data_IF_090359058558
#
_entry.id   IF_090359058558
#
_cell.length_a   1.000
_cell.length_b   1.000
_cell.length_c   1.000
_cell.angle_alpha   90.00
_cell.angle_beta   90.00
_cell.angle_gamma   90.00
#
_symmetry.space_group_name_H-M   'P 1'
#
loop_
_entity.id
_entity.type
_entity.pdbx_description
1 polymer ?
#
# COMPACT_ATOMS: atom_id res chain seq x y z
N UNK A 1 -3.39 -16.43 27.90
CA UNK A 1 -2.33 -16.15 27.04
C UNK A 1 -2.45 -15.81 25.81
N UNK A 2 -3.00 -14.52 26.08
CA UNK A 2 -3.32 -13.70 24.11
C UNK A 2 -1.53 -13.91 23.48
N UNK A 3 -1.97 -14.92 22.51
CA UNK A 3 -0.72 -15.36 21.45
C UNK A 3 -0.82 -14.02 20.82
N UNK A 4 0.48 -13.08 21.24
CA UNK A 4 0.18 -11.82 20.05
C UNK A 4 0.65 -12.11 18.65
N UNK A 5 -0.59 -12.16 18.23
CA UNK A 5 -0.40 -12.38 16.68
C UNK A 5 0.38 -11.27 15.73
N UNK A 6 1.44 -11.86 15.83
CA UNK A 6 2.61 -10.95 14.82
C UNK A 6 1.91 -10.99 13.64
N UNK A 7 1.18 -10.30 12.99
CA UNK A 7 0.99 -10.29 11.48
C UNK A 7 2.57 -10.26 10.55
N UNK A 8 2.90 -11.32 9.66
CA UNK A 8 4.30 -11.46 9.45
C UNK A 8 4.01 -10.16 8.20
N UNK A 9 3.18 -9.81 7.58
CA UNK A 9 3.51 -9.55 6.63
C UNK A 9 2.06 -8.61 6.47
N UNK A 10 1.66 -7.63 5.38
CA UNK A 10 0.49 -6.63 5.24
C UNK A 10 0.43 -6.94 3.96
N UNK A 11 -1.27 -7.10 3.71
CA UNK A 11 -1.86 -7.43 2.47
C UNK A 11 -2.65 -6.60 2.33
N UNK A 12 -2.93 -5.74 1.32
CA UNK A 12 -3.78 -5.20 0.57
C UNK A 12 -4.68 -4.86 -0.61
N UNK A 13 -5.39 -3.51 -0.74
CA UNK A 13 -5.86 -3.62 -2.07
C UNK A 13 -5.89 -1.87 -2.09
N UNK A 14 -6.15 -1.47 -3.17
CA UNK A 14 -6.65 0.51 -3.30
C UNK A 14 -7.53 0.68 -2.65
N UNK A 15 -8.62 -0.02 -2.33
CA UNK A 15 -9.53 0.85 -1.77
C UNK A 15 -10.09 -0.43 -0.62
N UNK A 16 -10.65 0.07 0.26
CA UNK A 16 -11.58 -1.03 0.84
C UNK A 16 -13.06 -1.17 0.32
N UNK A 17 -13.69 -1.20 -0.44
CA UNK A 17 -15.07 -0.84 -1.32
C UNK A 17 -14.71 -1.65 -2.43
N UNK A 18 -15.71 -3.01 -2.43
CA UNK A 18 -16.00 -4.31 -3.81
C UNK A 18 -17.41 -4.63 -3.89
N UNK A 19 -17.61 -4.38 -5.18
CA UNK A 19 -18.99 -4.29 -5.79
C UNK A 19 -19.39 -5.83 -5.28
N UNK A 20 -18.59 -7.03 -5.02
CA UNK A 20 -19.15 -8.54 -5.08
C UNK A 20 -19.28 -9.08 -2.94
N UNK A 21 -19.01 -7.63 -2.60
CA UNK A 21 -19.02 -8.15 -0.85
C UNK A 21 -20.20 -6.88 -0.66
N UNK A 22 -20.84 -6.89 -1.49
CA UNK A 22 -22.23 -5.67 -0.90
C UNK A 22 -23.78 -6.15 -2.14
N UNK A 23 -24.51 -6.24 -0.93
CA UNK A 23 -26.01 -6.69 -1.79
C UNK A 23 -26.67 -5.68 -1.49
N UNK A 24 -26.18 -4.59 -0.44
CA UNK A 24 -27.42 -3.34 -0.19
C UNK A 24 -26.64 -2.26 -0.16
N UNK A 25 -27.21 -1.09 -0.25
CA UNK A 25 -27.02 0.27 -0.27
C UNK A 25 -26.21 0.62 1.47
N UNK A 26 -26.92 -0.23 2.46
CA UNK A 26 -26.70 0.08 3.90
C UNK A 26 -25.39 -1.10 4.25
N UNK A 27 -25.01 -1.70 3.13
CA UNK A 27 -23.45 -2.35 3.44
C UNK A 27 -22.05 -1.25 3.48
N UNK A 28 -22.74 -0.39 2.03
CA UNK A 28 -21.16 0.35 2.52
C UNK A 28 -20.72 0.67 3.68
N UNK A 29 -21.79 1.28 4.89
CA UNK A 29 -21.49 1.01 6.03
C UNK A 29 -20.64 -0.01 7.22
N UNK A 30 -21.04 -1.00 6.57
CA UNK A 30 -19.93 -2.05 7.03
C UNK A 30 -18.44 -2.69 6.01
N UNK A 31 -18.55 -1.83 5.16
CA UNK A 31 -17.35 -1.96 3.91
C UNK A 31 -16.18 -2.54 4.54
N UNK A 32 -15.78 -1.36 5.36
CA UNK A 32 -14.11 -1.86 6.16
C UNK A 32 -14.08 -2.65 7.57
N UNK A 33 -15.23 -2.74 7.89
CA UNK A 33 -15.29 -4.23 8.88
C UNK A 33 -15.13 -5.21 8.20
N UNK A 34 -16.00 -5.23 6.60
CA UNK A 34 -16.13 -6.42 5.67
C UNK A 34 -14.44 -7.04 5.97
N UNK A 35 -13.95 -6.02 4.74
CA UNK A 35 -12.46 -5.77 3.96
C UNK A 35 -11.87 -6.08 5.46
N UNK A 36 -11.64 -5.83 7.05
CA UNK A 36 -10.31 -6.06 7.48
C UNK A 36 -10.56 -7.45 7.80
N UNK A 37 -11.70 -8.22 8.13
CA UNK A 37 -11.77 -9.33 8.60
C UNK A 37 -10.87 -10.06 7.34
N UNK A 38 -10.62 -9.90 6.37
CA UNK A 38 -10.02 -10.84 5.34
C UNK A 38 -8.44 -10.27 4.96
N UNK A 39 -8.26 -8.77 4.88
CA UNK A 39 -7.04 -7.82 4.47
C UNK A 39 -6.62 -7.70 5.90
N UNK A 40 -5.20 -7.33 6.22
CA UNK A 40 -4.23 -6.55 7.15
C UNK A 40 -3.76 -5.29 6.87
N UNK A 41 -4.08 -5.01 5.50
CA UNK A 41 -3.93 -3.34 5.26
C UNK A 41 -4.68 -2.70 4.00
N UNK A 42 -4.90 -1.50 3.71
CA UNK A 42 -5.37 -0.90 2.41
C UNK A 42 -4.03 0.24 1.94
N UNK A 43 -4.31 0.45 0.64
CA UNK A 43 -3.31 2.12 0.57
C UNK A 43 -4.74 2.72 0.32
N UNK A 44 -4.62 3.53 1.13
CA UNK A 44 -5.53 5.08 1.55
C UNK A 44 -5.17 5.99 0.07
N UNK A 45 -5.58 6.44 -0.46
CA UNK A 45 -5.01 7.12 -1.77
C UNK A 45 -6.28 8.22 -1.78
N UNK A 46 -7.15 7.80 -0.81
CA UNK A 46 -7.82 9.83 -0.95
C UNK A 46 -7.04 10.84 -0.27
N UNK A 47 -6.56 10.69 0.59
CA UNK A 47 -5.63 11.05 1.72
C UNK A 47 -4.44 12.29 0.46
N UNK A 48 -4.06 12.18 -0.38
CA UNK A 48 -3.25 12.64 -1.44
C UNK A 48 -4.10 13.89 -2.08
N UNK A 49 -5.84 13.67 -2.36
CA UNK A 49 -6.67 15.00 -2.77
C UNK A 49 -7.36 15.49 -1.88
N UNK A 50 -7.32 14.92 -0.50
CA UNK A 50 -7.82 15.58 0.55
C UNK A 50 -7.69 15.13 1.76
N UNK A 51 -7.38 15.55 2.94
CA UNK A 51 -7.36 14.97 4.77
C UNK A 51 -9.01 14.24 4.67
N UNK A 52 -8.90 13.40 5.25
CA UNK A 52 -9.97 12.69 5.99
C UNK A 52 -10.34 13.57 6.98
N UNK A 53 -11.87 13.43 7.24
CA UNK A 53 -12.50 14.37 8.10
C UNK A 53 -12.16 13.57 9.43
N UNK A 54 -12.15 13.93 10.44
CA UNK A 54 -12.01 13.73 11.66
C UNK A 54 -12.76 12.44 12.34
N UNK A 55 -13.88 12.67 11.95
CA UNK A 55 -15.50 11.66 11.99
C UNK A 55 -14.67 10.59 11.17
N UNK A 56 -14.25 10.63 10.03
CA UNK A 56 -14.06 9.48 9.40
C UNK A 56 -12.69 9.05 9.95
N UNK A 57 -12.08 9.33 10.57
CA UNK A 57 -10.61 8.78 11.53
C UNK A 57 -11.25 7.90 12.81
N UNK A 58 -11.91 8.54 13.46
CA UNK A 58 -12.47 7.69 14.72
C UNK A 58 -13.80 6.73 14.27
N UNK A 59 -14.20 6.22 12.94
CA UNK A 59 -15.16 5.78 12.82
C UNK A 59 -13.76 4.60 11.81
N UNK A 60 -13.06 4.49 11.27
CA UNK A 60 -12.22 3.93 10.56
C UNK A 60 -11.31 3.06 11.79
N UNK A 61 -10.93 4.11 13.05
CA UNK A 61 -10.23 3.03 13.98
C UNK A 61 -11.44 2.43 14.98
N UNK A 62 -12.16 2.85 14.91
CA UNK A 62 -13.09 1.77 15.71
C UNK A 62 -13.76 0.47 14.40
N UNK A 63 -13.70 1.14 13.44
CA UNK A 63 -14.48 -0.26 12.42
C UNK A 63 -13.31 -1.36 11.97
N UNK A 64 -12.18 -1.25 12.10
CA UNK A 64 -11.33 -2.06 11.28
C UNK A 64 -10.76 -2.72 12.37
N UNK A 65 -10.86 -4.24 11.90
CA UNK A 65 -10.59 -5.52 12.68
C UNK A 65 -8.70 -4.90 13.05
N UNK A 66 -8.82 -6.03 14.45
CA UNK A 66 -6.66 -5.73 14.33
C UNK A 66 -6.45 -7.45 14.30
N UNK A 67 -5.45 -7.72 13.23
CA UNK A 67 -4.49 -6.72 13.10
C UNK A 67 -4.88 -5.69 11.91
N UNK A 68 -4.62 -4.66 11.61
CA UNK A 68 -5.22 -3.88 10.60
C UNK A 68 -4.17 -2.53 10.78
N UNK A 69 -3.61 -2.11 9.70
CA UNK A 69 -2.56 -1.11 9.14
C UNK A 69 -3.16 -0.10 7.64
N UNK A 70 -3.55 1.43 8.33
CA UNK A 70 -3.78 1.77 7.01
C UNK A 70 -2.79 2.67 6.89
N UNK A 71 -2.22 2.10 5.31
CA UNK A 71 -1.25 3.26 4.74
C UNK A 71 -1.93 4.77 4.43
N UNK A 72 -1.79 5.23 4.12
CA UNK A 72 -1.91 6.74 3.89
C UNK A 72 -0.95 7.76 3.06
N UNK A 73 -1.14 7.88 1.62
CA UNK A 73 -0.60 9.07 0.99
C UNK A 73 -0.44 10.35 1.02
N UNK A 74 1.01 10.89 1.29
CA UNK A 74 1.39 12.13 1.56
C UNK A 74 0.10 13.18 0.34
N UNK A 75 -0.40 14.12 1.26
CA UNK A 75 -1.24 15.13 0.28
C UNK A 75 -0.63 15.75 -0.90
N UNK A 76 -0.99 15.61 -2.41
CA UNK A 76 -0.92 16.50 -3.17
C UNK A 76 0.19 17.77 -2.80
N UNK A 77 -0.22 17.96 -2.14
CA UNK A 77 0.06 19.87 -1.70
C UNK A 77 1.68 19.77 -1.00
N UNK A 78 2.04 18.60 -0.90
CA UNK A 78 3.62 18.22 0.41
C UNK A 78 3.78 18.18 -1.40
N UNK A 79 3.82 16.61 -1.53
CA UNK A 79 4.64 15.87 -2.48
C UNK A 79 4.62 16.77 -4.08
N UNK A 80 3.71 17.33 -4.51
CA UNK A 80 3.48 17.93 -6.05
C UNK A 80 3.50 19.40 -5.97
N UNK A 81 2.39 19.75 -4.99
CA UNK A 81 2.49 21.26 -5.26
C UNK A 81 3.87 22.49 -4.83
N UNK A 82 4.27 21.93 -3.37
CA UNK A 82 5.63 22.30 -2.59
C UNK A 82 6.46 21.65 -2.85
N UNK A 83 6.74 20.60 -3.67
CA UNK A 83 7.89 19.59 -3.83
C UNK A 83 8.58 19.44 -2.86
N UNK A 84 8.46 18.77 -1.50
CA UNK A 84 8.86 18.64 -0.58
C UNK A 84 9.51 20.25 0.56
N UNK A 85 9.38 21.17 -0.36
CA UNK A 85 9.92 22.67 -0.34
C UNK A 85 8.52 23.73 0.96
N UNK A 86 8.97 24.04 1.91
CA UNK A 86 8.72 24.97 3.03
C UNK A 86 6.80 24.72 3.02
N UNK A 87 6.37 22.88 3.84
CA UNK A 87 5.52 22.48 3.76
C UNK A 87 5.29 21.77 4.94
N UNK A 88 5.91 21.89 6.08
CA UNK A 88 6.25 21.66 7.40
C UNK A 88 4.63 22.15 8.20
N UNK A 89 4.01 22.84 7.68
CA UNK A 89 2.34 23.21 8.99
C UNK A 89 1.56 21.94 7.76
N UNK A 90 1.76 21.97 6.54
CA UNK A 90 0.79 20.83 5.75
C UNK A 90 1.50 19.30 6.43
N UNK A 91 2.49 19.27 7.04
CA UNK A 91 3.04 17.50 7.24
C UNK A 91 2.22 17.94 8.47
N UNK A 92 2.49 18.27 9.51
CA UNK A 92 1.95 18.77 10.94
C UNK A 92 0.89 18.49 10.82
N UNK A 93 -0.13 19.40 9.86
CA UNK A 93 -1.78 19.18 9.86
C UNK A 93 -2.09 17.59 9.50
N UNK A 94 -1.23 16.88 7.95
CA UNK A 94 -1.70 15.27 8.23
C UNK A 94 -1.31 14.79 9.25
N UNK A 95 -0.19 14.98 9.61
CA UNK A 95 0.13 13.61 10.65
C UNK A 95 -0.80 14.10 12.07
N UNK A 96 -1.33 15.32 11.94
CA UNK A 96 -2.30 15.45 13.07
C UNK A 96 -3.50 14.73 13.16
N UNK A 97 -3.79 14.73 11.65
CA UNK A 97 -5.08 14.00 11.31
C UNK A 97 -4.97 12.60 11.46
N UNK A 98 -3.69 11.63 11.21
CA UNK A 98 -3.96 10.74 11.08
C UNK A 98 -3.39 10.23 12.31
N UNK A 99 -3.04 10.57 13.25
CA UNK A 99 -2.42 9.78 14.96
C UNK A 99 -3.53 9.25 15.86
N UNK A 100 -4.89 9.98 15.74
CA UNK A 100 -6.12 9.28 16.20
C UNK A 100 -6.28 7.49 15.65
N UNK A 101 -5.33 7.16 14.59
CA UNK A 101 -5.71 5.86 14.54
C UNK A 101 -4.30 4.97 15.19
N UNK A 102 -3.35 5.67 16.30
CA UNK A 102 -2.82 4.72 16.90
C UNK A 102 -1.92 3.65 15.91
N UNK A 103 -1.85 2.27 16.73
CA UNK A 103 -1.39 1.12 16.41
C UNK A 103 -1.56 0.87 14.72
N UNK A 104 -2.89 1.40 14.55
CA UNK A 104 -3.56 1.34 13.03
C UNK A 104 -2.90 2.10 11.98
N UNK A 105 -2.14 2.90 12.35
CA UNK A 105 -1.37 3.28 11.10
C UNK A 105 0.06 2.48 10.62
N UNK A 106 -0.39 2.16 9.61
CA UNK A 106 0.70 1.63 8.75
C UNK A 106 2.06 2.62 8.41
N UNK A 107 2.63 2.25 6.98
CA UNK A 107 3.52 3.43 6.44
C UNK A 107 2.91 4.62 5.99
N UNK A 108 3.32 5.47 6.06
CA UNK A 108 2.99 7.13 5.16
C UNK A 108 3.67 7.43 4.21
N UNK A 109 3.27 7.38 3.37
CA UNK A 109 3.80 7.00 2.14
C UNK A 109 4.05 8.42 0.76
N UNK A 110 5.36 8.97 0.36
CA UNK A 110 5.11 10.13 -0.37
C UNK A 110 5.22 9.19 -1.89
N UNK A 111 4.42 9.57 -2.73
CA UNK A 111 4.67 9.80 -4.14
C UNK A 111 5.15 10.57 -4.77
N UNK A 112 5.96 10.91 -5.21
CA UNK A 112 6.97 12.03 -6.01
C UNK A 112 6.00 12.12 -7.36
N UNK A 113 6.24 13.07 -8.14
CA UNK A 113 6.40 13.31 -9.72
C UNK A 113 7.77 13.65 -10.48
N UNK A 114 7.40 12.69 -11.85
CA UNK A 114 8.60 12.71 -12.53
C UNK A 114 9.86 14.23 -12.38
N UNK A 115 9.44 15.21 -12.25
CA UNK A 115 10.28 16.49 -12.28
C UNK A 115 10.58 16.70 -10.65
N UNK A 116 10.62 15.45 -9.52
CA UNK A 116 11.10 15.28 -8.75
C UNK A 116 12.62 14.54 -8.76
N UNK A 117 13.59 15.18 -9.26
CA UNK A 117 15.01 14.28 -10.00
C UNK A 117 16.17 14.31 -8.28
N UNK A 118 17.31 13.52 -9.06
CA UNK A 118 18.40 13.41 -7.62
C UNK A 118 19.03 14.73 -7.52
N UNK A 119 18.74 15.82 -7.81
CA UNK A 119 18.78 17.18 -7.53
C UNK A 119 18.35 17.58 -6.55
N UNK A 120 16.95 16.99 -6.12
CA UNK A 120 16.55 17.67 -4.46
C UNK A 120 17.02 16.45 -3.81
N UNK A 121 17.88 15.52 -3.82
CA UNK A 121 18.22 14.92 -2.77
C UNK A 121 18.20 15.46 -1.40
N UNK A 122 19.12 16.23 -1.05
CA UNK A 122 19.71 17.20 -0.41
C UNK A 122 18.06 17.60 0.70
N UNK A 123 17.20 18.34 -0.03
CA UNK A 123 16.10 18.69 -0.06
C UNK A 123 15.27 17.68 0.85
N UNK A 124 15.31 15.99 0.07
CA UNK A 124 14.81 14.92 0.61
C UNK A 124 15.17 14.86 2.29
N UNK A 125 16.51 14.64 2.21
CA UNK A 125 17.16 14.49 3.63
C UNK A 125 16.73 14.88 4.62
N UNK A 126 16.83 16.41 3.96
CA UNK A 126 16.26 17.66 5.26
C UNK A 126 14.85 17.56 5.42
N UNK A 127 13.56 16.88 4.99
CA UNK A 127 12.52 16.57 5.06
C UNK A 127 12.30 15.23 5.79
N UNK A 128 13.21 14.34 5.38
CA UNK A 128 13.35 12.90 6.15
C UNK A 128 13.91 13.70 7.77
N UNK A 129 14.30 14.71 8.08
CA UNK A 129 15.24 14.53 9.10
C UNK A 129 14.29 15.22 10.15
N UNK A 130 13.28 15.89 9.57
CA UNK A 130 12.07 16.93 10.01
C UNK A 130 10.83 16.11 10.39
N UNK A 131 10.34 14.62 9.76
CA UNK A 131 9.73 13.93 9.90
C UNK A 131 9.11 13.71 12.18
N UNK A 132 8.24 13.40 12.44
CA UNK A 132 8.10 12.66 13.58
C UNK A 132 8.49 11.22 13.79
N UNK A 133 9.05 10.81 14.46
CA UNK A 133 9.69 9.66 14.53
C UNK A 133 8.82 8.56 14.95
N UNK A 134 7.68 8.61 15.32
CA UNK A 134 6.37 7.99 15.39
C UNK A 134 5.57 7.03 14.36
N UNK A 135 6.37 7.66 13.15
CA UNK A 135 5.31 7.07 12.37
C UNK A 135 6.45 5.98 10.91
N UNK A 136 5.97 4.80 10.86
CA UNK A 136 7.23 4.67 9.72
C UNK A 136 6.15 5.51 8.26
N UNK A 137 7.44 5.46 7.39
CA UNK A 137 7.37 6.54 6.29
C UNK A 137 8.08 5.35 4.71
N UNK A 138 6.98 5.93 4.07
CA UNK A 138 7.98 5.14 2.58
C UNK A 138 7.86 6.30 1.36
N UNK A 139 8.42 6.03 0.46
CA UNK A 139 8.85 6.79 -0.96
C UNK A 139 8.37 6.42 -2.41
N UNK A 140 7.58 6.43 -3.33
CA UNK A 140 7.65 6.39 -4.81
C UNK A 140 8.05 7.65 -5.28
N UNK A 141 9.27 7.50 -6.05
CA UNK A 141 10.46 8.15 -6.80
C UNK A 141 9.15 7.47 -8.19
N UNK A 142 9.70 8.76 -9.05
CA UNK A 142 9.03 8.53 -10.95
C UNK A 142 9.70 9.32 -11.70
N UNK A 143 11.00 9.44 -11.42
CA UNK A 143 12.31 10.51 -12.47
C UNK A 143 12.81 8.86 -12.36
N UNK A 144 13.58 8.49 -13.86
CA UNK A 144 14.45 7.43 -13.77
C UNK A 144 15.91 7.69 -13.30
N UNK A 145 16.16 9.17 -13.00
CA UNK A 145 17.65 9.35 -12.67
C UNK A 145 18.11 8.82 -11.06
N UNK A 146 16.42 8.16 -10.07
CA UNK A 146 16.26 7.06 -9.59
C UNK A 146 17.22 5.92 -9.51
N UNK A 147 17.10 5.03 -11.21
CA UNK A 147 16.96 4.33 -11.65
C UNK A 147 18.25 4.27 -12.18
N UNK A 148 19.48 4.48 -12.37
CA UNK A 148 20.32 4.69 -12.70
C UNK A 148 21.38 3.73 -12.85
N UNK A 149 21.28 2.76 -11.88
CA UNK A 149 22.19 1.66 -10.99
C UNK A 149 23.48 2.63 -10.73
N UNK A 150 23.51 3.54 -10.80
CA UNK A 150 25.10 4.26 -10.25
C UNK A 150 24.86 5.26 -8.85
N UNK A 151 25.26 6.66 -9.37
CA UNK A 151 25.75 7.18 -7.83
C UNK A 151 24.37 7.91 -7.55
N UNK A 152 23.38 8.05 -8.63
CA UNK A 152 22.41 8.89 -8.21
C UNK A 152 21.46 7.61 -7.08
N UNK A 153 20.78 6.65 -8.03
CA UNK A 153 20.73 5.88 -7.26
C UNK A 153 21.01 5.21 -5.27
N UNK A 154 22.15 4.80 -5.61
CA UNK A 154 23.26 4.59 -4.36
C UNK A 154 23.21 5.60 -3.37
N UNK A 155 22.86 7.10 -3.58
CA UNK A 155 22.97 8.08 -2.52
C UNK A 155 21.06 8.48 -2.34
N UNK A 156 20.43 8.22 -3.65
CA UNK A 156 18.75 8.12 -2.64
C UNK A 156 18.64 6.92 -1.41
N UNK A 157 19.38 5.21 -1.94
CA UNK A 157 19.45 4.13 -0.91
C UNK A 157 19.74 4.76 -0.05
N UNK A 158 20.46 5.27 0.37
CA UNK A 158 21.65 5.71 1.15
C UNK A 158 20.91 6.56 2.19
N UNK A 159 19.80 7.26 1.93
CA UNK A 159 19.37 8.36 2.86
C UNK A 159 18.06 7.93 2.87
N UNK A 160 17.56 6.94 2.39
CA UNK A 160 16.42 5.78 2.65
C UNK A 160 16.68 5.08 3.51
N UNK A 161 17.83 4.71 3.70
CA UNK A 161 18.71 3.67 4.70
C UNK A 161 18.99 4.27 6.16
N UNK A 162 19.48 5.63 6.45
CA UNK A 162 19.81 6.12 7.07
C UNK A 162 18.55 6.85 7.89
N UNK A 163 17.48 7.53 7.33
CA UNK A 163 15.96 7.72 7.79
C UNK A 163 15.23 6.77 8.52
N UNK A 164 15.44 5.59 7.85
CA UNK A 164 14.50 3.99 7.90
C UNK A 164 13.98 4.16 6.88
N UNK A 165 13.23 4.97 6.10
CA UNK A 165 12.21 5.38 4.96
C UNK A 165 12.65 3.89 4.14
N UNK A 166 11.10 3.61 3.91
CA UNK A 166 10.99 2.40 2.44
C UNK A 166 11.20 2.88 1.72
N UNK A 167 11.88 2.30 0.61
CA UNK A 167 11.83 2.35 -0.57
C UNK A 167 10.38 1.71 -1.06
N UNK A 168 9.33 2.73 -1.72
CA UNK A 168 7.97 1.96 -2.46
C UNK A 168 8.22 1.44 -3.97
N UNK A 169 8.03 0.43 -3.92
CA UNK A 169 8.56 0.02 -5.60
C UNK A 169 6.86 -0.57 -6.05
N UNK A 170 6.46 0.30 -7.26
CA UNK A 170 5.13 0.10 -8.22
C UNK A 170 5.57 -0.64 -9.13
N UNK A 171 5.27 -2.34 -9.26
CA UNK A 171 5.76 -3.37 -10.30
C UNK A 171 4.33 -2.99 -11.27
N UNK A 172 4.78 -2.44 -12.81
CA UNK A 172 3.29 -2.49 -13.58
C UNK A 172 4.38 -3.12 -14.78
N UNK A 173 5.05 -3.49 -14.59
CA UNK A 173 5.84 -4.92 -15.70
C UNK A 173 4.52 -5.78 -16.57
N UNK A 174 3.81 -6.25 -15.35
CA UNK A 174 2.78 -7.02 -16.23
C UNK A 174 1.76 -6.39 -17.30
N UNK A 175 1.33 -5.27 -16.15
CA UNK A 175 0.57 -4.52 -17.57
C UNK A 175 0.84 -3.89 -18.62
N UNK A 176 2.17 -3.50 -18.90
CA UNK A 176 3.19 -2.94 -19.80
C UNK A 176 3.18 -3.69 -20.84
N UNK A 177 3.35 -5.25 -20.48
CA UNK A 177 3.88 -6.24 -21.50
C UNK A 177 2.83 -6.85 -22.60
N UNK A 178 1.27 -6.72 -21.97
CA UNK A 178 0.25 -7.09 -22.60
C UNK A 178 -0.59 -6.12 -23.07
N UNK A 179 -1.54 -6.89 -24.25
CA UNK A 179 -2.02 -5.93 -25.23
C UNK A 179 -2.96 -4.59 -24.23
N UNK A 180 -3.42 -3.81 -24.90
CA UNK A 180 -4.76 -2.97 -24.15
C UNK A 180 -5.67 -2.97 -24.99
N UNK A 181 -6.21 -4.03 -25.30
CA UNK A 181 -7.28 -3.85 -26.07
C UNK A 181 -8.63 -3.30 -25.59
N UNK A 182 -9.23 -2.97 -24.27
CA UNK A 182 -10.35 -2.24 -23.98
C UNK A 182 -9.71 -0.85 -23.05
N UNK A 183 -11.29 -0.11 -23.00
CA UNK A 183 -10.88 1.42 -22.54
C UNK A 183 -10.10 0.79 -21.30
N UNK A 184 -10.45 -0.04 -20.40
CA UNK A 184 -9.57 0.16 -19.01
C UNK A 184 -8.53 0.08 -18.66
N UNK A 185 -8.08 -0.69 -19.53
CA UNK A 185 -6.88 -1.42 -19.80
C UNK A 185 -6.13 0.54 -20.46
N UNK A 186 -6.45 0.98 -21.43
CA UNK A 186 -6.14 1.95 -22.02
C UNK A 186 -5.62 2.91 -21.04
N UNK A 187 -6.99 3.30 -20.18
CA UNK A 187 -6.99 4.19 -19.58
C UNK A 187 -5.79 4.12 -18.27
N UNK A 188 -5.71 2.53 -17.71
CA UNK A 188 -4.90 2.21 -16.92
C UNK A 188 -3.20 2.42 -17.45
N UNK A 189 -2.74 2.24 -18.80
CA UNK A 189 -1.77 2.53 -19.60
C UNK A 189 -1.47 4.29 -19.68
N UNK A 190 -2.19 4.63 -19.69
CA UNK A 190 -2.44 6.51 -19.30
C UNK A 190 -1.96 6.98 -18.04
N UNK A 191 -2.61 6.38 -16.67
CA UNK A 191 -2.45 6.70 -15.73
C UNK A 191 -0.75 6.46 -14.81
N UNK A 192 -0.65 4.82 -15.05
CA UNK A 192 0.45 4.38 -14.33
C UNK A 192 1.58 4.53 -14.87
N UNK A 193 2.88 4.76 -14.42
CA UNK A 193 4.03 5.06 -14.74
C UNK A 193 4.36 3.21 -15.40
N UNK A 194 5.60 3.65 -16.40
CA UNK A 194 6.37 2.71 -16.82
C UNK A 194 7.70 3.17 -16.03
N UNK A 195 7.92 2.47 -14.71
CA UNK A 195 9.42 2.60 -13.83
C UNK A 195 10.29 1.04 -14.36
N UNK A 196 11.18 1.69 -14.18
CA UNK A 196 12.13 0.19 -13.77
C UNK A 196 11.36 -0.57 -12.22
N UNK A 197 11.72 -1.64 -12.13
CA UNK A 197 11.44 -2.09 -10.48
C UNK A 197 13.11 -2.48 -10.12
N UNK A 198 13.34 -1.68 -9.54
CA UNK A 198 14.76 -2.24 -8.30
C UNK A 198 14.31 -2.47 -6.98
N UNK A 199 14.64 -3.95 -6.85
CA UNK A 199 13.70 -4.86 -5.54
C UNK A 199 14.80 -4.43 -4.32
N UNK A 200 14.71 -3.18 -3.82
CA UNK A 200 15.76 -2.38 -2.59
C UNK A 200 14.79 -2.64 -1.28
N UNK A 201 14.94 -3.21 -0.29
CA UNK A 201 14.28 -3.09 1.06
C UNK A 201 15.28 -1.84 1.76
N UNK A 202 15.08 -0.29 1.90
CA UNK A 202 15.59 0.17 2.71
C UNK A 202 15.42 0.75 4.15
N UNK A 203 14.41 0.09 4.40
CA UNK A 203 13.73 0.44 5.62
C UNK A 203 12.91 -1.32 6.41
N UNK A 204 12.45 -1.42 7.20
CA UNK A 204 12.10 -2.63 7.65
C UNK A 204 10.63 -2.59 7.27
N UNK A 205 9.60 -2.08 6.78
CA UNK A 205 8.53 -2.49 5.73
C UNK A 205 8.68 -2.03 4.59
N UNK A 206 8.94 -2.84 3.97
CA UNK A 206 9.04 -2.80 1.99
C UNK A 206 7.87 -2.90 1.66
N UNK A 207 7.86 -1.97 1.08
CA UNK A 207 6.43 -1.73 0.34
C UNK A 207 5.91 -1.63 -1.02
N UNK A 208 5.49 -2.55 -1.42
CA UNK A 208 5.12 -3.40 -3.03
C UNK A 208 3.76 -2.96 -3.13
N UNK A 209 3.44 -2.50 -4.78
CA UNK A 209 2.16 -1.79 -5.34
C UNK A 209 2.52 -3.07 -6.36
N UNK A 210 1.77 -3.82 -6.89
CA UNK A 210 1.61 -4.77 -7.96
C UNK A 210 0.43 -4.42 -8.92
N UNK A 211 0.27 -4.37 -9.87
CA UNK A 211 -0.62 -4.42 -11.13
C UNK A 211 -0.62 -5.63 -12.00
N UNK A 212 -1.35 -6.05 -12.92
CA UNK A 212 -1.86 -6.85 -13.56
C UNK A 212 -2.69 -6.53 -15.06
N UNK A 213 -2.68 -6.86 -16.12
CA UNK A 213 -3.65 -6.21 -17.11
C UNK A 213 -5.25 -6.92 -16.06
N UNK A 214 -6.49 -7.06 -17.05
CA UNK A 214 -7.56 -7.19 -16.46
C UNK A 214 -7.61 -8.75 -16.48
N UNK A 215 -7.29 -9.52 -17.35
CA UNK A 215 -6.89 -11.04 -16.93
C UNK A 215 -5.38 -10.96 -15.79
N UNK A 216 -5.60 -11.52 -14.73
CA UNK A 216 -4.22 -11.86 -13.60
C UNK A 216 -3.45 -12.80 -14.22
N UNK A 217 -4.16 -13.42 -14.58
CA UNK A 217 -3.26 -15.16 -15.14
C UNK A 217 -2.01 -14.46 -15.64
N UNK A 218 -2.34 -13.54 -16.44
CA UNK A 218 -1.00 -12.57 -17.60
C UNK A 218 0.16 -12.08 -16.82
N UNK A 219 -0.27 -11.87 -14.66
CA UNK A 219 0.53 -11.26 -14.24
C UNK A 219 1.07 -12.25 -13.41
N UNK A 220 0.76 -13.84 -13.21
CA UNK A 220 1.43 -14.32 -12.51
C UNK A 220 3.17 -15.03 -12.52
N UNK A 221 3.74 -14.66 -13.75
CA UNK A 221 5.44 -14.95 -13.79
C UNK A 221 5.87 -13.68 -13.60
N UNK A 222 5.33 -12.20 -13.32
CA UNK A 222 6.02 -11.12 -12.98
C UNK A 222 6.02 -11.20 -11.74
N UNK A 223 4.67 -12.00 -10.49
CA UNK A 223 4.58 -12.40 -9.31
C UNK A 223 5.64 -13.46 -8.60
N UNK A 224 5.63 -14.17 -9.23
CA UNK A 224 6.61 -15.26 -9.03
C UNK A 224 7.62 -15.09 -8.24
N UNK A 225 8.78 -13.93 -8.96
CA UNK A 225 10.07 -13.56 -8.40
C UNK A 225 9.49 -12.38 -6.97
N UNK A 226 8.81 -11.76 -6.96
CA UNK A 226 8.10 -11.07 -5.62
C UNK A 226 7.46 -12.70 -4.59
N UNK A 227 7.00 -13.69 -4.70
CA UNK A 227 6.65 -14.16 -3.42
C UNK A 227 7.63 -14.91 -3.05
N UNK A 228 8.71 -14.96 -3.84
CA UNK A 228 9.91 -15.75 -2.99
C UNK A 228 10.77 -14.63 -2.31
N UNK A 229 10.92 -13.16 -3.12
CA UNK A 229 11.70 -12.17 -2.51
C UNK A 229 10.85 -11.76 -1.48
N UNK A 230 9.58 -11.82 -1.14
CA UNK A 230 8.61 -11.41 0.16
C UNK A 230 8.67 -12.62 1.30
N UNK A 231 8.80 -13.99 0.94
CA UNK A 231 9.03 -15.58 1.51
C UNK A 231 10.50 -14.51 2.51
N UNK A 232 11.70 -14.37 1.70
CA UNK A 232 12.67 -14.00 2.29
C UNK A 232 12.75 -12.92 3.20
N UNK A 233 12.01 -11.67 3.27
CA UNK A 233 11.97 -10.59 3.79
C UNK A 233 11.25 -10.74 4.91
N UNK A 234 10.50 -11.58 5.30
CA UNK A 234 9.74 -12.16 6.14
C UNK A 234 10.40 -13.33 7.41
N UNK A 235 11.71 -14.14 6.67
CA UNK A 235 12.18 -14.68 7.46
C UNK A 235 13.25 -13.96 7.95
N UNK A 236 13.88 -12.63 6.97
CA UNK A 236 14.27 -11.33 7.44
C UNK A 236 14.17 -10.76 9.10
N UNK A 237 12.78 -11.07 9.29
CA UNK A 237 11.97 -10.20 10.02
C UNK A 237 11.71 -9.27 9.86
N UNK A 238 11.58 -8.78 8.26
CA UNK A 238 10.88 -7.49 7.69
C UNK A 238 9.27 -7.76 7.80
N UNK A 239 8.29 -6.79 7.83
CA UNK A 239 7.09 -6.47 7.82
C UNK A 239 7.00 -5.85 6.49
N UNK A 240 7.13 -6.99 4.91
CA UNK A 240 6.31 -6.21 3.86
C UNK A 240 4.96 -5.81 4.03
N UNK A 241 4.94 -5.12 3.10
CA UNK A 241 3.21 -4.07 2.60
C UNK A 241 2.73 -4.70 1.36
N UNK A 242 2.17 -5.29 0.82
CA UNK A 242 1.56 -5.50 -0.18
C UNK A 242 0.38 -4.94 -0.91
N UNK A 243 0.37 -4.63 -1.88
CA UNK A 243 -1.44 -4.25 -2.67
C UNK A 243 -1.18 -4.14 -4.15
N UNK A 244 -2.45 -5.02 -4.14
CA UNK A 244 -2.29 -5.63 -5.16
C UNK A 244 -3.71 -4.95 -6.43
N UNK A 245 -3.77 -4.75 -7.63
CA UNK A 245 -4.32 -3.87 -8.64
C UNK A 245 -4.58 -4.56 -9.57
N UNK A 246 -5.90 -4.34 -10.31
CA UNK A 246 -6.01 -4.58 -11.69
C UNK A 246 -6.32 -3.18 -12.64
N UNK A 247 -6.67 -2.85 -13.31
CA UNK A 247 -7.40 -1.59 -14.19
C UNK A 247 -8.22 -1.31 -13.47
N UNK A 248 -9.44 -2.17 -13.29
CA UNK A 248 -11.10 -1.68 -12.69
C UNK A 248 -10.99 -2.04 -11.26
N UNK A 249 -9.98 -2.69 -10.50
CA UNK A 249 -9.37 -3.08 -9.33
C UNK A 249 -10.87 -4.63 -8.94
N UNK A 250 -11.24 -4.97 -9.94
CA UNK A 250 -12.31 -5.67 -9.89
C UNK A 250 -12.02 -7.29 -9.06
N UNK A 251 -10.91 -7.80 -10.41
CA UNK A 251 -10.08 -9.22 -9.89
C UNK A 251 -9.47 -8.96 -9.39
N UNK A 252 -8.70 -7.36 -8.23
CA UNK A 252 -7.94 -7.20 -7.82
C UNK A 252 -7.27 -8.53 -6.08
N UNK A 253 -8.79 -9.02 -5.71
CA UNK A 253 -8.89 -9.21 -4.70
C UNK A 253 -8.99 -11.21 -4.86
N UNK A 254 -8.85 -11.54 -6.36
CA UNK A 254 -8.38 -12.48 -6.64
C UNK A 254 -7.19 -12.78 -6.57
N UNK A 255 -6.40 -11.99 -7.38
CA UNK A 255 -4.74 -11.64 -6.97
C UNK A 255 -3.90 -11.71 -5.89
N UNK A 256 -4.66 -11.06 -5.03
CA UNK A 256 -3.96 -10.96 -3.63
C UNK A 256 -4.45 -12.28 -2.74
N UNK A 257 -5.31 -13.22 -3.27
CA UNK A 257 -5.34 -14.56 -2.45
C UNK A 257 -4.71 -15.59 -3.48
N UNK A 258 -4.11 -15.65 -4.79
CA UNK A 258 -3.44 -16.18 -5.26
C UNK A 258 -1.58 -16.38 -4.93
N UNK A 259 -1.80 -14.80 -4.81
CA UNK A 259 -0.32 -14.59 -3.59
C UNK A 259 0.07 -15.37 -2.26
N UNK A 260 -1.34 -15.25 -1.83
CA UNK A 260 -1.22 -15.52 -0.22
C UNK A 260 -1.21 -16.91 -0.35
N UNK A 261 -1.66 -17.57 -1.21
CA UNK A 261 -2.06 -19.42 -0.93
C UNK A 261 -0.26 -19.59 -1.78
N UNK A 262 0.49 -18.69 -3.24
CA UNK A 262 1.80 -18.95 -3.00
C UNK A 262 2.50 -18.68 -2.03
N UNK A 263 2.16 -17.52 -1.31
CA UNK A 263 4.07 -17.15 -0.06
C UNK A 263 3.64 -18.20 0.92
N UNK A 264 2.32 -18.11 1.38
CA UNK A 264 1.83 -19.33 2.38
C UNK A 264 2.47 -20.98 2.63
N UNK A 265 2.81 -21.33 1.00
CA UNK A 265 3.39 -22.53 1.03
C UNK A 265 4.97 -22.68 0.98
N UNK A 266 5.77 -21.05 0.92
CA UNK A 266 7.26 -21.05 1.60
C UNK A 266 7.05 -20.08 2.35
N UNK A 267 5.76 -20.15 3.05
CA UNK A 267 6.04 -19.48 4.92
C UNK A 267 4.77 -19.77 5.33
N UNK A 268 5.00 -21.05 6.01
CA UNK A 268 3.59 -21.61 6.22
C UNK A 268 2.87 -20.22 7.90
N UNK A 269 3.81 -20.10 8.44
CA UNK A 269 2.95 -19.20 9.80
C UNK A 269 1.77 -17.73 9.13
N UNK A 270 2.19 -18.26 7.47
CA UNK A 270 1.44 -16.66 6.63
C UNK A 270 -0.05 -17.76 6.93
N UNK A 271 -1.38 -17.06 7.03
CA UNK A 271 -2.51 -17.23 7.44
C UNK A 271 -3.21 -17.31 6.39
N UNK A 272 -4.04 -17.45 6.07
CA UNK A 272 -5.34 -18.05 4.52
C UNK A 272 -5.57 -16.86 4.77
N UNK A 273 -5.71 -16.24 3.34
CA UNK A 273 -6.81 -14.99 2.97
C UNK A 273 -7.99 -15.79 2.77
N UNK A 274 -9.04 -15.87 3.22
CA UNK A 274 -10.76 -15.67 2.95
C UNK A 274 -10.90 -14.39 2.44
N UNK A 275 -11.51 -14.25 1.22
CA UNK A 275 -12.07 -13.14 0.12
C UNK A 275 -13.54 -13.14 1.39
N UNK A 276 -14.06 -12.07 1.45
CA UNK A 276 -15.36 -11.39 2.53
C UNK A 276 -16.46 -12.46 1.08
N UNK A 277 -17.28 -12.81 1.39
CA UNK A 277 -18.48 -13.54 1.16
C UNK A 277 -19.96 -12.95 1.05
N UNK A 278 -20.93 -13.39 0.74
CA UNK A 278 -22.32 -12.60 1.15
C UNK A 278 -23.09 -13.97 2.33
N UNK A 279 -22.49 -14.56 2.72
CA UNK A 279 -22.38 -15.33 4.32
C UNK A 279 -21.79 -14.99 5.23
N UNK A 280 -20.82 -13.94 5.23
CA UNK A 280 -20.40 -12.71 6.43
C UNK A 280 -21.31 -12.11 6.95
N UNK A 281 -22.51 -11.56 6.09
CA UNK A 281 -23.26 -10.67 6.47
C UNK A 281 -23.88 -11.22 7.07
N UNK A 282 -24.60 -12.68 6.73
CA UNK A 282 -26.05 -13.29 7.78
C UNK A 282 -25.28 -13.79 8.99
N UNK A 283 -24.11 -13.99 9.33
CA UNK A 283 -23.52 -14.51 10.56
C UNK A 283 -23.45 -13.20 11.14
N UNK A 284 -23.50 -11.96 10.67
CA UNK A 284 -23.27 -10.48 11.60
C UNK A 284 -24.18 -10.28 12.49
N UNK A 285 -25.32 -10.58 12.02
CA UNK A 285 -26.74 -9.81 12.45
C UNK A 285 -27.48 -11.14 13.10
N UNK A 286 -26.86 -12.15 13.57
CA UNK A 286 -27.16 -13.41 14.82
C UNK A 286 -26.64 -12.82 16.18
N UNK A 287 -25.39 -12.55 15.90
CA UNK A 287 -24.49 -12.31 16.89
C UNK A 287 -24.79 -10.84 17.96
N UNK A 288 -25.74 -10.06 17.21
CA UNK A 288 -25.83 -8.79 18.03
C UNK A 288 -27.53 -8.85 18.40
N UNK A 289 -28.10 -10.23 18.85
CA UNK A 289 -29.59 -10.32 19.83
C UNK A 289 -29.58 -11.47 20.98
N UNK A 290 -27.96 -11.26 21.36
CA UNK A 290 -27.87 -11.96 22.29
C UNK A 290 -26.53 -11.25 23.42
#
# INVERSE_FOLDING_TARGET
MTINQHTPYYLGLAQWHHPAWYTTADSSSLALALYSKAFTSVEGNSSFYGLPSTKSIDDWAKRAHSPFAFCFKFPQSITHHSALYQCDRQVTEFLNRIAPLGDKTGVLWLQMNNQFSPEHLERLSRFFSNLAPDFEYGIEVRNLGFFDKADNEKRFNQILMQHGVNRVSFDTRALFAHPKNDPVTQEAFRAKPRMPVHVIATGNSPFIRFITPLDIELGYDYLAPWIKKVAGWIHEGKKPYLFFHTPDNQAAPQLAQYFNEQLKALCPQVPSLQLPSHTWLNNTSQTELF
#
